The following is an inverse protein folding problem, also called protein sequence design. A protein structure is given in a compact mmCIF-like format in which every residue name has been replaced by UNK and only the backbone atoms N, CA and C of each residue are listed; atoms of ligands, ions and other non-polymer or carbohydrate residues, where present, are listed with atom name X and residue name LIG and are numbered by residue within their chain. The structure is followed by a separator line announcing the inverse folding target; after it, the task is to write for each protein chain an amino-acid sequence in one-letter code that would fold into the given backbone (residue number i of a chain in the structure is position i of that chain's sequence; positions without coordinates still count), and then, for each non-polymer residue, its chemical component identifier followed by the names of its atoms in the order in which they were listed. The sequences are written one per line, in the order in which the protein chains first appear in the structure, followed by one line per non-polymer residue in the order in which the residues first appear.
data_IF_403082269370
#
_entry.id   IF_403082269370
#
_cell.length_a   1.000
_cell.length_b   1.000
_cell.length_c   1.000
_cell.angle_alpha   90.00
_cell.angle_beta   90.00
_cell.angle_gamma   90.00
#
_symmetry.space_group_name_H-M   'P 1'
#
loop_
_entity.id
_entity.type
_entity.pdbx_description
1 polymer ?
#
# COMPACT_ATOMS: atom_id res chain seq x y z
N UNK A 1 9.07 -29.75 25.51
CA UNK A 1 9.17 -28.60 26.53
C UNK A 1 9.09 -27.16 24.87
N UNK A 2 9.38 -27.88 23.83
CA UNK A 2 9.50 -26.80 22.78
C UNK A 2 8.32 -26.18 22.09
N UNK A 3 7.09 -27.04 21.85
CA UNK A 3 5.54 -26.60 20.98
C UNK A 3 4.80 -24.85 21.31
N UNK A 4 4.92 -24.86 22.70
CA UNK A 4 3.96 -24.03 23.03
C UNK A 4 4.53 -22.39 22.34
N UNK A 5 5.86 -22.41 22.68
CA UNK A 5 6.46 -21.20 22.31
C UNK A 5 6.21 -20.21 20.62
N UNK A 6 6.57 -21.18 19.79
CA UNK A 6 6.06 -21.30 18.29
C UNK A 6 4.95 -20.52 18.25
N UNK A 7 3.99 -21.10 18.75
CA UNK A 7 2.73 -20.53 18.41
C UNK A 7 1.89 -18.97 19.01
N UNK A 8 3.02 -18.52 20.05
CA UNK A 8 2.60 -17.46 20.32
C UNK A 8 3.39 -16.32 19.87
N UNK A 9 4.66 -17.13 19.11
CA UNK A 9 5.65 -15.74 18.30
C UNK A 9 4.30 -15.49 17.18
N UNK A 10 4.23 -16.52 16.58
CA UNK A 10 3.06 -16.66 15.50
C UNK A 10 2.27 -15.58 14.93
N UNK A 11 1.84 -16.07 16.08
CA UNK A 11 -0.12 -14.67 16.09
C UNK A 11 0.50 -13.67 16.82
N UNK A 12 1.44 -12.93 17.59
CA UNK A 12 2.24 -11.78 18.00
C UNK A 12 2.73 -11.26 16.33
N UNK A 13 3.37 -12.06 15.39
CA UNK A 13 4.06 -11.60 14.66
C UNK A 13 2.99 -10.99 13.40
N UNK A 14 2.06 -12.06 13.39
CA UNK A 14 0.02 -11.89 12.41
C UNK A 14 -0.30 -10.65 12.76
N UNK A 15 -0.58 -10.54 14.21
CA UNK A 15 -1.55 -9.19 14.99
C UNK A 15 -0.40 -7.88 14.44
N UNK A 16 0.78 -7.72 14.90
CA UNK A 16 1.82 -6.70 14.18
C UNK A 16 1.70 -6.38 12.87
N UNK A 17 1.95 -7.67 11.78
CA UNK A 17 1.41 -7.13 10.30
C UNK A 17 -0.34 -7.04 10.25
N UNK A 18 -1.11 -7.12 11.23
CA UNK A 18 -2.49 -7.11 10.76
C UNK A 18 -2.22 -5.47 11.18
N UNK A 19 -2.02 -5.15 12.24
CA UNK A 19 -1.86 -3.88 12.81
C UNK A 19 -1.28 -2.30 11.94
N UNK A 20 -0.37 -2.92 11.32
CA UNK A 20 0.62 -2.53 10.55
C UNK A 20 -0.11 -1.82 8.77
N UNK A 21 -1.10 -2.95 8.66
CA UNK A 21 -1.41 -3.09 7.98
C UNK A 21 -2.54 -2.18 7.35
N UNK A 22 -3.30 -2.35 8.98
CA UNK A 22 -4.76 -0.94 8.74
C UNK A 22 -4.07 0.16 9.01
N UNK A 23 -3.15 0.22 9.63
CA UNK A 23 -2.41 1.60 10.12
C UNK A 23 -2.17 2.36 8.02
N UNK A 24 -1.54 1.74 7.80
CA UNK A 24 -1.21 1.71 5.89
C UNK A 24 -2.61 2.48 5.39
N UNK A 25 -3.24 1.40 5.64
CA UNK A 25 -4.62 1.48 4.59
C UNK A 25 -5.19 2.78 5.11
N UNK A 26 -5.57 2.35 6.35
CA UNK A 26 -6.27 4.11 6.60
C UNK A 26 -5.42 5.66 6.43
N UNK A 27 -4.18 5.53 6.86
CA UNK A 27 -2.96 6.79 6.60
C UNK A 27 -2.89 6.99 4.37
N UNK A 28 -2.84 5.76 4.38
CA UNK A 28 -2.68 6.19 2.89
C UNK A 28 -3.82 6.33 2.23
N UNK A 29 -5.03 6.29 2.68
CA UNK A 29 -6.26 7.06 2.49
C UNK A 29 -6.61 8.30 3.08
N UNK A 30 -6.15 8.69 3.98
CA UNK A 30 -6.26 9.85 4.81
C UNK A 30 -5.16 10.99 3.58
N UNK A 31 -4.35 10.08 3.95
CA UNK A 31 -3.18 11.04 3.06
C UNK A 31 -3.58 11.67 1.69
N UNK A 32 -4.45 10.11 0.72
CA UNK A 32 -4.54 10.53 -0.61
C UNK A 32 -5.65 11.19 -0.79
N UNK A 33 -6.81 11.77 0.08
CA UNK A 33 -7.68 12.04 0.39
C UNK A 33 -7.31 14.04 0.37
N UNK A 34 -6.51 14.19 1.81
CA UNK A 34 -5.55 15.52 1.73
C UNK A 34 -4.54 16.14 1.30
N UNK A 35 -3.46 15.09 0.89
CA UNK A 35 -2.12 15.27 0.28
C UNK A 35 -2.00 15.62 -1.24
N UNK A 36 -1.06 15.57 -1.61
CA UNK A 36 -0.54 15.41 -2.89
C UNK A 36 -0.35 14.32 -3.42
N UNK A 37 -0.33 13.69 -4.94
CA UNK A 37 -0.65 12.41 -5.36
C UNK A 37 0.63 11.64 -4.47
N UNK A 38 1.70 11.92 -4.33
CA UNK A 38 2.72 11.44 -4.03
C UNK A 38 2.54 10.73 -2.43
N UNK A 39 1.99 11.88 -1.60
CA UNK A 39 1.83 11.42 -0.37
C UNK A 39 1.11 10.07 0.32
N UNK A 40 0.70 8.87 -0.34
CA UNK A 40 0.09 7.85 0.31
C UNK A 40 1.58 6.77 -0.25
N UNK A 41 2.72 7.09 -0.77
CA UNK A 41 3.97 6.81 -1.23
C UNK A 41 5.02 6.36 -0.02
N UNK A 42 4.91 7.60 0.57
CA UNK A 42 6.22 8.64 1.23
C UNK A 42 5.51 8.07 2.44
N UNK A 43 3.74 8.27 3.20
CA UNK A 43 3.50 7.45 4.03
C UNK A 43 3.77 6.02 4.45
N UNK A 44 3.68 5.78 3.53
CA UNK A 44 4.20 3.81 3.18
C UNK A 44 5.53 3.66 3.22
N UNK A 45 6.47 4.47 3.05
CA UNK A 45 7.63 3.98 3.53
C UNK A 45 8.09 4.23 4.57
N UNK A 46 7.42 6.14 5.39
CA UNK A 46 7.72 6.18 6.97
C UNK A 46 6.57 4.73 7.67
N UNK A 47 5.96 4.66 7.50
CA UNK A 47 5.35 3.80 8.43
C UNK A 47 5.88 2.09 8.03
N UNK A 48 6.35 2.04 6.96
CA UNK A 48 7.18 0.42 6.34
C UNK A 48 8.40 1.00 7.51
N UNK A 49 9.40 1.82 7.74
CA UNK A 49 10.48 1.96 8.42
C UNK A 49 10.42 1.72 9.84
N UNK A 50 9.45 2.43 10.57
CA UNK A 50 9.24 2.31 11.53
C UNK A 50 8.56 1.11 12.03
N UNK A 51 8.04 0.48 11.41
CA UNK A 51 7.74 -1.01 11.78
C UNK A 51 8.49 -2.36 11.80
N UNK A 52 10.00 -2.15 11.47
CA UNK A 52 10.75 -2.96 11.74
C UNK A 52 10.46 -4.61 11.25
N UNK A 53 9.56 -4.16 10.11
CA UNK A 53 8.74 -6.16 9.42
C UNK A 53 10.53 -6.34 8.30
N UNK A 54 10.36 -7.55 8.26
CA UNK A 54 11.62 -8.12 7.20
C UNK A 54 10.80 -7.94 5.48
N UNK A 55 11.76 -7.40 4.64
CA UNK A 55 11.87 -6.82 3.41
C UNK A 55 10.26 -7.80 2.82
N UNK A 56 10.12 -8.79 3.06
CA UNK A 56 9.46 -10.16 1.80
C UNK A 56 7.85 -9.49 2.77
N UNK A 57 7.53 -9.27 3.78
CA UNK A 57 6.26 -9.09 4.71
C UNK A 57 5.90 -7.16 4.01
N UNK A 58 7.03 -6.63 3.97
CA UNK A 58 6.88 -5.07 4.22
C UNK A 58 6.69 -4.81 2.57
N UNK A 59 6.97 -5.43 1.11
CA UNK A 59 6.67 -5.56 -0.23
C UNK A 59 5.25 -6.04 0.00
N UNK A 60 5.16 -7.04 0.39
CA UNK A 60 3.58 -7.79 0.54
C UNK A 60 2.39 -7.15 0.53
N UNK A 61 2.47 -6.12 1.92
CA UNK A 61 1.86 -5.60 2.46
C UNK A 61 1.91 -4.03 2.08
N UNK A 62 2.97 -3.71 1.76
CA UNK A 62 2.63 -2.25 1.04
C UNK A 62 1.55 -2.79 -0.18
N UNK A 63 2.47 -3.44 -1.32
CA UNK A 63 1.14 -3.50 -2.67
C UNK A 63 -0.18 -3.81 -2.34
N UNK A 64 -0.20 -4.45 -1.21
CA UNK A 64 -1.97 -5.12 -0.73
C UNK A 64 -2.36 -3.89 -0.51
N UNK A 65 -1.94 -2.91 0.22
CA UNK A 65 -2.46 -1.86 1.48
C UNK A 65 -2.66 -0.87 0.06
N UNK A 66 -1.52 -0.59 -0.96
CA UNK A 66 -1.49 0.21 -2.02
C UNK A 66 -2.72 0.06 -2.86
N UNK A 67 -2.42 -0.92 -3.19
CA UNK A 67 -2.98 -1.53 -4.23
C UNK A 67 -4.85 -1.39 -3.99
N UNK A 68 -5.20 -1.78 -3.14
CA UNK A 68 -6.68 -1.75 -2.60
C UNK A 68 -7.11 0.18 -2.30
N UNK A 69 -6.38 0.54 -1.75
CA UNK A 69 -6.31 2.03 -1.48
C UNK A 69 -6.72 2.70 -3.13
N UNK A 70 -6.17 2.61 -4.03
CA UNK A 70 -6.41 2.75 -5.52
C UNK A 70 -7.09 2.06 -6.04
N UNK A 71 -7.50 1.16 -5.87
CA UNK A 71 -8.78 0.21 -6.54
C UNK A 71 -10.10 0.74 -5.90
N UNK A 72 -10.20 1.10 -4.62
CA UNK A 72 -11.29 1.96 -3.86
C UNK A 72 -11.39 3.37 -4.42
N UNK A 73 -10.43 3.86 -4.70
CA UNK A 73 -10.27 5.61 -5.37
C UNK A 73 -10.74 5.39 -6.84
N UNK A 74 -10.08 4.79 -7.40
CA UNK A 74 -10.76 4.31 -8.67
C UNK A 74 -12.49 4.16 -8.98
N UNK A 75 -12.71 3.04 -8.04
CA UNK A 75 -14.15 2.60 -8.01
C UNK A 75 -14.90 3.34 -7.10
N UNK A 76 -14.35 3.98 -6.83
CA UNK A 76 -15.21 5.39 -6.16
C UNK A 76 -15.49 6.21 -6.90
N UNK A 77 -14.25 6.94 -7.85
CA UNK A 77 -14.56 7.86 -8.83
C UNK A 77 -15.50 7.31 -10.48
N UNK A 78 -15.53 6.32 -10.21
CA UNK A 78 -16.07 5.71 -11.12
C UNK A 78 -17.61 5.74 -10.98
N UNK A 79 -18.17 5.81 -9.40
CA UNK A 79 -19.50 5.48 -9.36
C UNK A 79 -20.40 7.19 -9.06
N UNK A 80 -19.27 8.16 -9.14
CA UNK A 80 -19.80 9.71 -9.07
C UNK A 80 -19.60 10.71 -10.19
N UNK A 81 -20.48 11.22 -10.65
CA UNK A 81 -20.47 12.26 -11.96
C UNK A 81 -19.36 12.04 -12.59
N UNK A 82 -17.84 11.70 -12.57
CA UNK A 82 -17.02 11.77 -12.94
C UNK A 82 -16.37 10.82 -13.87
N UNK A 83 -17.85 10.08 -14.29
CA UNK A 83 -17.71 8.86 -14.98
C UNK A 83 -16.92 9.07 -16.72
N UNK A 84 -17.76 9.72 -16.75
CA UNK A 84 -17.46 10.68 -18.39
C UNK A 84 -16.02 11.34 -18.85
N UNK A 85 -14.78 11.68 -17.26
CA UNK A 85 -13.78 11.91 -17.37
C UNK A 85 -12.82 10.65 -17.55
N UNK A 86 -13.33 9.69 -16.97
CA UNK A 86 -13.04 8.19 -16.91
C UNK A 86 -13.15 7.70 -18.75
N UNK A 87 -13.85 7.70 -19.10
CA UNK A 87 -14.46 7.24 -20.33
C UNK A 87 -13.65 8.41 -21.50
N UNK A 88 -13.35 9.72 -21.85
CA UNK A 88 -12.92 10.60 -21.84
C UNK A 88 -10.83 9.58 -22.37
N UNK A 89 -10.47 9.78 -21.39
CA UNK A 89 -9.16 9.30 -20.80
C UNK A 89 -9.09 7.97 -21.06
N UNK A 90 -10.01 7.33 -21.24
CA UNK A 90 -10.02 6.10 -21.98
C UNK A 90 -9.53 5.66 -23.08
N UNK A 91 -10.69 6.65 -23.88
CA UNK A 91 -10.49 6.69 -25.61
C UNK A 91 -8.94 7.47 -25.70
N UNK A 92 -8.56 8.53 -25.34
CA UNK A 92 -7.27 9.04 -25.59
C UNK A 92 -6.43 8.24 -25.19
N UNK A 93 -6.23 7.01 -24.30
CA UNK A 93 -5.50 6.03 -24.27
C UNK A 93 -6.18 4.87 -25.07
N UNK A 94 -6.30 4.83 -26.19
CA UNK A 94 -6.83 3.69 -27.38
C UNK A 94 -8.02 2.81 -27.37
N UNK A 95 -8.75 3.45 -26.24
CA UNK A 95 -10.44 3.33 -26.21
C UNK A 95 -10.05 1.81 -25.21
N UNK A 96 -9.72 2.40 -23.82
CA UNK A 96 -9.73 1.07 -23.00
C UNK A 96 -10.85 1.51 -22.31
N UNK A 97 -12.11 0.40 -21.98
CA UNK A 97 -12.80 0.33 -20.83
C UNK A 97 -12.43 0.97 -19.58
N UNK A 98 -14.00 1.28 -18.61
CA UNK A 98 -13.39 1.90 -17.15
C UNK A 98 -12.94 0.94 -16.69
N UNK A 99 -13.15 -0.44 -16.91
CA UNK A 99 -12.85 -1.61 -15.58
C UNK A 99 -11.50 -1.50 -16.28
N UNK A 100 -11.07 -1.86 -17.20
CA UNK A 100 -9.28 -1.61 -17.91
C UNK A 100 -8.54 -0.25 -17.29
N UNK A 101 -9.24 0.71 -17.00
CA UNK A 101 -8.56 2.20 -16.52
C UNK A 101 -8.64 1.36 -14.82
N UNK A 102 -9.66 1.01 -14.17
CA UNK A 102 -9.49 0.52 -13.32
C UNK A 102 -8.47 -0.61 -12.52
N UNK A 103 -8.17 -1.52 -13.35
CA UNK A 103 -7.23 -2.40 -13.40
C UNK A 103 -5.65 -1.96 -13.75
N UNK A 104 -5.37 -1.00 -14.49
CA UNK A 104 -4.19 -0.50 -14.89
C UNK A 104 -3.88 0.21 -13.77
N UNK A 105 -4.87 0.93 -12.71
CA UNK A 105 -4.47 2.21 -11.81
C UNK A 105 -4.22 1.37 -10.57
N UNK A 106 -4.50 0.07 -10.20
CA UNK A 106 -4.57 -0.62 -9.26
C UNK A 106 -3.34 -1.46 -9.65
N UNK A 107 -2.85 -1.93 -10.65
CA UNK A 107 -1.36 -2.65 -10.47
C UNK A 107 -0.44 -1.08 -10.37
N UNK A 108 -0.37 -0.15 -11.09
CA UNK A 108 0.46 1.29 -10.73
C UNK A 108 0.58 1.22 -9.09
N UNK A 109 -0.72 1.46 -8.41
CA UNK A 109 -0.51 1.30 -7.00
C UNK A 109 0.04 0.31 -6.46
N UNK A 110 -0.15 -0.82 -6.92
CA UNK A 110 0.41 -1.96 -6.17
C UNK A 110 1.92 -2.43 -6.04
N UNK A 111 2.38 -1.68 -7.80
CA UNK A 111 3.91 -1.64 -8.12
C UNK A 111 4.52 -0.27 -6.95
N UNK A 112 3.69 0.66 -7.07
CA UNK A 112 4.07 1.94 -6.15
C UNK A 112 4.66 1.46 -4.83
N UNK A 113 3.12 0.77 -4.51
CA UNK A 113 2.97 -0.07 -2.73
C UNK A 113 4.32 -0.88 -2.43
N UNK A 114 4.32 -1.93 -3.55
CA UNK A 114 5.83 -2.63 -3.39
C UNK A 114 6.99 -1.93 -3.47
N UNK A 115 7.71 -1.19 -3.97
CA UNK A 115 8.61 -0.41 -4.00
C UNK A 115 8.54 0.70 -3.17
N UNK A 116 7.50 1.09 -2.34
CA UNK A 116 7.70 1.87 -1.22
C UNK A 116 7.76 0.86 0.03
N UNK A 117 7.33 -0.59 -0.21
CA UNK A 117 7.66 -1.50 1.48
C UNK A 117 8.84 -1.83 1.24
N UNK A 118 9.63 -2.10 -0.08
CA UNK A 118 10.80 -2.32 -0.13
C UNK A 118 12.01 -1.13 0.61
N UNK A 119 11.73 0.06 -0.13
CA UNK A 119 12.48 1.16 0.44
C UNK A 119 12.38 1.19 1.92
N UNK A 120 10.86 1.28 2.72
CA UNK A 120 10.67 1.51 3.97
C UNK A 120 11.21 0.76 4.38
N UNK A 121 11.47 -0.43 4.59
CA UNK A 121 12.20 -1.79 5.38
C UNK A 121 13.59 -1.43 5.08
N UNK A 122 14.34 -1.26 4.02
CA UNK A 122 15.42 -0.87 3.63
C UNK A 122 16.03 0.33 4.41
N UNK A 123 15.44 1.26 4.53
CA UNK A 123 15.34 2.19 5.66
C UNK A 123 15.65 1.77 7.08
N UNK A 124 14.62 1.09 7.57
CA UNK A 124 14.47 0.76 8.53
C UNK A 124 15.39 0.08 9.05
N UNK A 125 16.05 -1.13 8.45
CA UNK A 125 17.43 -1.76 8.46
C UNK A 125 18.50 -0.90 8.87
N UNK A 126 18.70 -0.10 8.38
CA UNK A 126 19.61 1.13 8.07
C UNK A 126 19.64 2.23 9.66
N UNK A 127 18.68 2.59 10.03
CA UNK A 127 18.16 3.20 11.15
C UNK A 127 18.53 2.58 12.31
N UNK A 128 18.09 0.85 12.31
CA UNK A 128 18.35 0.04 13.52
C UNK A 128 19.98 -0.17 13.63
N UNK A 129 20.63 -0.43 12.59
CA UNK A 129 22.09 -0.78 12.53
C UNK A 129 22.65 0.63 13.11
N UNK A 130 22.37 1.84 12.99
CA UNK A 130 22.97 3.09 13.46
C UNK A 130 22.96 2.76 15.18
N UNK A 131 22.13 2.03 15.73
CA UNK A 131 21.64 2.50 17.69
C UNK A 131 22.90 1.56 18.04
N UNK A 132 23.65 0.65 17.23
CA UNK A 132 24.53 -0.59 17.70
C UNK A 132 26.01 0.07 17.92
#
# INVERSE_FOLDING_TARGET
MGTCQTNQDHSAMKNKALISFLIMLAGSFLSGYFGPWWAPAAFIVIAMALSGLPVKQAMGIGALASGMVYLFMASWMNTMDHAEIIRKTGLLLGGLSPVMMIAVTTLIGAITGLLSGWLGSALGTLLTRKKD
#
